data_IF_511191721449
#
_entry.id   IF_511191721449
#
_cell.length_a   1.000
_cell.length_b   1.000
_cell.length_c   1.000
_cell.angle_alpha   90.00
_cell.angle_beta   90.00
_cell.angle_gamma   90.00
#
_symmetry.space_group_name_H-M   'P 1'
#
loop_
_entity.id
_entity.type
_entity.pdbx_description
1 polymer ?
#
# COMPACT_ATOMS: atom_id res chain seq x y z
N UNK A 1 -36.83 11.35 -57.09
CA UNK A 1 -36.04 10.37 -56.15
C UNK A 1 -34.60 11.32 -55.86
N UNK A 2 -34.53 11.97 -54.79
CA UNK A 2 -32.71 12.11 -53.89
C UNK A 2 -33.30 11.84 -52.50
N UNK A 3 -32.52 10.30 -52.42
CA UNK A 3 -31.98 9.75 -50.84
C UNK A 3 -30.79 11.25 -50.38
N UNK A 4 -31.52 11.70 -49.37
CA UNK A 4 -29.98 12.29 -48.75
C UNK A 4 -29.69 11.20 -47.11
N UNK A 5 -28.56 10.55 -47.83
CA UNK A 5 -28.43 9.94 -46.57
C UNK A 5 -27.55 10.98 -45.63
N UNK A 6 -28.15 10.65 -44.32
CA UNK A 6 -27.51 11.84 -43.45
C UNK A 6 -27.17 10.61 -42.46
N UNK A 7 -25.60 10.17 -42.77
CA UNK A 7 -24.84 9.21 -42.00
C UNK A 7 -24.08 9.70 -40.39
N UNK A 8 -25.24 9.49 -39.57
CA UNK A 8 -24.40 9.58 -38.00
C UNK A 8 -23.20 9.23 -37.70
N UNK A 9 -22.03 10.05 -37.98
CA UNK A 9 -20.79 9.40 -37.43
C UNK A 9 -20.85 9.46 -36.15
N UNK A 10 -21.48 8.42 -35.31
CA UNK A 10 -20.94 8.56 -33.48
C UNK A 10 -19.30 8.67 -33.51
N UNK A 11 -18.72 9.74 -33.68
CA UNK A 11 -17.11 9.37 -33.01
C UNK A 11 -17.44 8.98 -31.34
N UNK A 12 -16.82 7.91 -31.33
CA UNK A 12 -16.21 7.10 -29.80
C UNK A 12 -14.95 7.91 -29.70
N UNK A 13 -15.47 9.37 -28.50
CA UNK A 13 -14.15 10.03 -28.21
C UNK A 13 -13.83 8.76 -27.36
N UNK A 14 -13.17 7.90 -27.25
CA UNK A 14 -12.06 7.83 -26.45
C UNK A 14 -11.48 8.97 -25.58
N UNK A 15 -12.11 9.24 -24.67
CA UNK A 15 -10.88 10.44 -23.77
C UNK A 15 -9.68 9.43 -23.21
N UNK A 16 -8.83 9.77 -24.09
CA UNK A 16 -7.66 9.22 -23.27
C UNK A 16 -7.30 9.56 -21.45
N UNK A 17 -8.04 9.47 -20.49
CA UNK A 17 -7.70 9.98 -19.72
C UNK A 17 -6.01 9.52 -19.18
N UNK A 18 -5.15 10.72 -19.21
CA UNK A 18 -3.83 11.18 -18.99
C UNK A 18 -3.63 10.85 -17.55
N UNK A 19 -3.80 9.34 -16.70
CA UNK A 19 -3.09 9.64 -15.58
C UNK A 19 -2.39 10.36 -14.67
N UNK A 20 -2.66 11.19 -14.32
CA UNK A 20 -1.98 12.28 -13.37
C UNK A 20 -1.11 11.30 -12.41
N UNK A 21 0.35 12.29 -11.99
CA UNK A 21 1.00 11.67 -11.49
C UNK A 21 1.03 12.65 -10.08
N UNK A 22 0.67 12.23 -8.81
CA UNK A 22 0.98 12.58 -7.11
C UNK A 22 2.62 12.37 -6.59
N UNK A 23 3.02 13.59 -6.21
CA UNK A 23 4.49 13.26 -5.76
C UNK A 23 4.68 14.45 -4.18
N UNK A 24 4.60 13.61 -3.45
CA UNK A 24 4.94 14.39 -2.03
C UNK A 24 6.61 13.91 -1.48
N UNK A 25 6.96 15.09 -1.26
CA UNK A 25 8.59 14.71 -0.89
C UNK A 25 8.50 15.22 0.68
N UNK A 26 7.91 15.27 1.34
CA UNK A 26 8.02 16.32 2.57
C UNK A 26 8.60 17.66 2.83
N UNK A 27 9.06 17.84 1.97
CA UNK A 27 10.36 19.10 1.86
C UNK A 27 9.32 20.36 2.48
N UNK A 28 7.67 20.42 1.81
CA UNK A 28 7.22 21.67 3.27
C UNK A 28 6.54 21.52 4.41
N UNK A 29 7.27 20.59 5.03
CA UNK A 29 6.78 19.82 6.11
C UNK A 29 5.25 19.61 6.19
N UNK A 30 4.43 19.67 5.31
CA UNK A 30 3.11 19.36 5.21
C UNK A 30 2.32 17.94 5.17
N UNK A 31 1.71 17.91 6.11
CA UNK A 31 0.69 16.59 6.15
C UNK A 31 -0.83 17.11 6.39
N UNK A 32 -1.32 18.05 6.11
CA UNK A 32 -3.05 18.38 5.99
C UNK A 32 -3.46 17.41 5.03
N UNK A 33 -3.37 17.55 3.85
CA UNK A 33 -4.03 16.41 3.05
C UNK A 33 -4.22 14.82 3.26
N UNK A 34 -3.37 14.42 3.95
CA UNK A 34 -2.89 13.10 4.75
C UNK A 34 -3.94 12.71 5.93
N UNK A 35 -4.46 11.48 5.77
CA UNK A 35 -5.26 11.11 6.60
C UNK A 35 -4.63 9.90 7.67
N UNK A 36 -4.31 10.15 8.70
CA UNK A 36 -3.99 9.14 10.04
C UNK A 36 -5.07 7.83 10.05
N UNK A 37 -4.83 6.78 9.77
CA UNK A 37 -5.48 5.87 10.34
C UNK A 37 -4.93 4.47 10.83
N UNK A 38 -5.73 4.47 11.94
CA UNK A 38 -5.47 3.80 13.42
C UNK A 38 -5.80 2.51 13.34
N UNK A 39 -4.73 1.25 13.53
CA UNK A 39 -5.38 0.08 13.49
C UNK A 39 -5.12 -0.43 15.48
N UNK A 40 -6.44 -0.01 16.13
CA UNK A 40 -6.61 -0.26 17.31
C UNK A 40 -6.46 1.17 18.36
N UNK A 41 -6.86 0.73 19.70
CA UNK A 41 -6.70 1.64 20.27
C UNK A 41 -5.21 1.45 21.27
N UNK A 42 -4.19 1.45 20.60
CA UNK A 42 -3.01 1.13 21.29
C UNK A 42 -2.37 2.97 21.92
N UNK A 43 -1.32 3.21 22.33
CA UNK A 43 -0.44 4.31 22.87
C UNK A 43 -0.20 5.40 21.27
N UNK A 44 -0.49 6.29 21.51
CA UNK A 44 -0.20 7.15 20.16
C UNK A 44 1.29 6.83 19.53
N UNK A 45 1.18 6.74 18.31
CA UNK A 45 2.77 7.21 17.98
C UNK A 45 2.66 8.27 16.89
N UNK A 46 3.69 8.66 16.37
CA UNK A 46 3.59 10.33 15.98
C UNK A 46 4.10 10.03 14.05
N UNK A 47 3.10 10.62 13.05
CA UNK A 47 3.79 11.32 12.19
C UNK A 47 4.55 12.38 12.59
N UNK A 48 6.09 12.80 12.23
CA UNK A 48 6.42 14.41 11.73
C UNK A 48 7.18 14.08 10.88
N UNK A 49 7.68 15.44 10.02
CA UNK A 49 8.52 15.85 9.64
C UNK A 49 9.77 15.96 10.06
N UNK A 50 10.99 15.55 9.67
CA UNK A 50 12.12 15.97 10.69
C UNK A 50 13.40 15.86 8.78
N UNK A 51 14.03 17.02 9.22
CA UNK A 51 14.97 17.23 8.04
C UNK A 51 14.50 16.76 6.63
N UNK A 52 13.28 17.09 6.39
CA UNK A 52 12.69 16.78 5.13
C UNK A 52 12.34 16.06 4.95
N UNK A 53 12.23 14.63 6.04
CA UNK A 53 11.92 13.28 5.45
C UNK A 53 10.71 13.21 6.87
N UNK A 54 9.46 12.25 6.03
CA UNK A 54 8.09 11.91 7.10
C UNK A 54 8.99 10.80 7.83
N UNK A 55 8.57 10.84 8.92
CA UNK A 55 9.46 9.84 10.61
C UNK A 55 8.38 9.15 11.17
N UNK A 56 7.96 8.31 11.48
CA UNK A 56 6.78 7.26 12.09
C UNK A 56 7.50 6.92 13.08
N UNK A 57 7.16 7.11 14.64
CA UNK A 57 7.54 6.59 16.16
C UNK A 57 6.59 5.87 16.26
N UNK A 58 6.61 4.93 16.64
CA UNK A 58 5.50 3.69 16.85
C UNK A 58 5.54 3.01 17.95
N UNK A 59 5.80 3.34 19.59
CA UNK A 59 5.98 2.85 20.84
C UNK A 59 4.79 1.69 21.41
N UNK A 60 3.79 1.77 20.98
CA UNK A 60 2.98 0.58 21.56
C UNK A 60 2.53 -0.20 20.79
N UNK A 61 3.06 -0.54 19.79
CA UNK A 61 3.17 -1.20 18.64
C UNK A 61 1.39 -1.31 18.54
N UNK A 62 1.20 -1.81 17.25
CA UNK A 62 -0.23 -1.54 16.13
C UNK A 62 0.33 -0.70 14.65
N UNK A 63 -0.66 -1.13 13.80
CA UNK A 63 -0.66 -0.24 12.79
C UNK A 63 -0.93 1.12 12.86
N UNK A 64 0.14 2.11 11.93
CA UNK A 64 -0.39 3.32 12.14
C UNK A 64 0.14 3.59 10.36
N UNK A 65 -1.00 3.97 9.78
CA UNK A 65 -0.86 4.59 8.49
C UNK A 65 -1.38 5.90 8.25
N UNK A 66 -0.36 6.61 7.15
CA UNK A 66 -0.74 7.80 6.91
C UNK A 66 -1.33 7.55 4.87
N UNK A 67 -1.89 7.96 4.78
CA UNK A 67 -3.31 7.67 3.46
C UNK A 67 -3.22 8.89 3.07
N UNK A 68 -3.14 8.88 1.61
CA UNK A 68 -3.89 10.10 0.44
C UNK A 68 -4.40 8.97 -0.69
N UNK A 69 -5.78 9.37 -1.43
CA UNK A 69 -5.82 9.20 -2.49
C UNK A 69 -7.46 9.61 -2.97
N UNK A 70 -8.03 9.69 -4.14
CA UNK A 70 -9.35 10.12 -4.48
C UNK A 70 -9.88 8.49 -4.90
N UNK A 71 -11.08 8.57 -4.56
CA UNK A 71 -12.17 7.12 -4.98
C UNK A 71 -12.07 6.99 -6.59
N UNK A 72 -11.70 7.90 -7.63
CA UNK A 72 -11.76 7.58 -8.77
C UNK A 72 -10.68 6.51 -9.35
N UNK A 73 -9.32 6.22 -8.32
CA UNK A 73 -8.36 5.59 -8.38
C UNK A 73 -8.29 4.02 -8.65
N UNK A 74 -8.45 3.66 -9.74
CA UNK A 74 -8.25 2.53 -10.12
C UNK A 74 -7.10 1.36 -10.29
N UNK A 75 -6.69 1.55 -11.53
CA UNK A 75 -5.66 1.19 -11.78
C UNK A 75 -4.14 2.48 -11.31
N UNK A 76 -3.30 2.02 -10.30
CA UNK A 76 -2.09 2.72 -10.08
C UNK A 76 -0.95 2.40 -9.64
N UNK A 77 -0.03 2.92 -9.57
CA UNK A 77 1.51 2.18 -8.40
C UNK A 77 1.79 3.38 -7.66
N UNK A 78 1.93 2.73 -6.33
CA UNK A 78 2.29 3.84 -5.22
C UNK A 78 3.85 3.46 -5.49
N UNK A 79 4.38 4.35 -5.20
CA UNK A 79 6.06 4.25 -4.64
C UNK A 79 6.50 4.86 -4.09
N UNK A 80 7.16 4.63 -3.03
CA UNK A 80 7.97 5.21 -1.75
C UNK A 80 9.22 4.45 -1.14
N UNK A 81 10.09 5.53 -0.49
CA UNK A 81 11.31 5.25 -0.04
C UNK A 81 11.27 5.33 1.15
N UNK A 82 11.51 3.93 1.56
CA UNK A 82 11.47 3.76 3.67
C UNK A 82 13.25 3.15 4.05
N UNK A 83 13.06 3.98 4.99
CA UNK A 83 14.34 4.04 5.85
C UNK A 83 14.27 3.35 7.13
N UNK A 84 14.29 2.06 7.55
CA UNK A 84 13.98 1.81 9.60
C UNK A 84 15.49 2.19 9.57
N UNK A 85 14.67 2.89 11.24
CA UNK A 85 16.15 3.55 11.70
C UNK A 85 16.73 2.92 12.67
N UNK A 86 15.15 2.45 13.94
CA UNK A 86 15.73 1.90 14.70
C UNK A 86 14.40 0.71 15.25
N UNK A 87 14.77 -0.52 15.80
CA UNK A 87 14.01 -1.67 15.99
C UNK A 87 13.99 -2.20 17.21
N UNK A 88 12.85 -1.79 18.40
CA UNK A 88 12.76 -2.00 19.50
C UNK A 88 12.37 -3.15 19.06
N UNK A 89 12.39 -4.55 19.05
CA UNK A 89 11.31 -5.27 18.92
C UNK A 89 10.72 -6.38 17.75
N UNK A 90 10.04 -6.91 17.75
CA UNK A 90 9.23 -7.35 16.13
C UNK A 90 8.78 -5.80 15.77
N UNK A 91 8.75 -5.97 14.03
CA UNK A 91 8.21 -4.33 13.94
C UNK A 91 7.86 -4.66 11.90
N UNK A 92 7.04 -4.26 11.38
CA UNK A 92 6.66 -3.74 10.08
C UNK A 92 6.85 -2.92 9.51
N UNK A 93 6.61 -2.64 8.75
CA UNK A 93 7.05 -1.55 7.21
C UNK A 93 5.81 -1.82 6.17
N UNK A 94 4.75 -0.95 6.11
CA UNK A 94 3.72 -1.57 5.24
C UNK A 94 3.59 -0.32 4.22
N UNK A 95 2.86 -0.87 2.83
CA UNK A 95 2.64 -0.30 1.77
C UNK A 95 0.55 -0.71 1.71
N UNK A 96 -0.26 0.45 1.42
CA UNK A 96 -1.29 -0.35 1.54
C UNK A 96 -1.96 0.45 0.14
N UNK A 97 -2.78 -0.05 -0.26
CA UNK A 97 -3.87 -0.07 -1.19
C UNK A 97 -5.54 -0.25 -1.09
N UNK A 98 -6.06 0.14 -2.28
CA UNK A 98 -7.64 0.42 -2.03
C UNK A 98 -8.53 0.42 -0.46
N UNK A 99 -7.79 1.57 0.23
CA UNK A 99 -8.49 1.83 1.40
C UNK A 99 -9.94 2.31 1.05
N UNK A 100 -10.51 1.29 1.64
CA UNK A 100 -12.16 1.99 1.62
C UNK A 100 -13.10 1.83 3.37
N UNK A 101 -13.34 2.55 3.41
CA UNK A 101 -13.17 2.78 5.13
C UNK A 101 -12.46 2.11 6.13
N UNK A 102 -12.97 0.96 6.56
CA UNK A 102 -12.58 0.47 7.52
C UNK A 102 -11.24 -0.75 6.93
N UNK A 103 -11.01 -1.48 5.77
CA UNK A 103 -11.11 -1.94 4.86
C UNK A 103 -9.28 -1.93 3.87
N UNK A 104 -8.39 -2.40 3.38
CA UNK A 104 -7.37 -1.75 2.81
C UNK A 104 -6.87 -3.57 2.26
N UNK A 105 -6.05 -3.55 1.22
CA UNK A 105 -4.61 -3.93 0.69
C UNK A 105 -3.49 -4.15 1.66
N UNK A 106 -3.07 -4.76 2.09
CA UNK A 106 -1.76 -4.46 3.06
C UNK A 106 -0.56 -5.39 2.49
N UNK A 107 0.64 -5.00 1.74
CA UNK A 107 1.62 -5.20 1.44
C UNK A 107 2.81 -5.48 2.83
N UNK A 108 3.10 -6.20 3.39
CA UNK A 108 4.13 -5.63 4.52
C UNK A 108 4.90 -6.87 4.23
N UNK A 109 6.66 -6.23 4.76
CA UNK A 109 7.65 -6.70 5.30
C UNK A 109 7.57 -6.93 6.72
N UNK A 110 7.56 -8.00 7.59
CA UNK A 110 7.54 -8.62 8.94
C UNK A 110 8.48 -8.85 9.36
N UNK A 111 8.84 -9.12 11.03
CA UNK A 111 9.08 -9.95 11.81
C UNK A 111 7.94 -10.70 12.58
N UNK A 112 7.29 -9.96 13.08
CA UNK A 112 5.91 -10.63 13.98
C UNK A 112 5.74 -11.33 14.02
N UNK A 113 5.74 -12.81 13.46
CA UNK A 113 5.70 -14.09 13.75
C UNK A 113 6.42 -14.60 14.35
N UNK A 114 6.01 -14.43 15.79
CA UNK A 114 6.13 -14.98 16.89
C UNK A 114 6.91 -16.52 16.52
N UNK A 115 8.35 -16.93 16.74
CA UNK A 115 8.84 -17.84 16.26
C UNK A 115 9.04 -18.75 15.40
N UNK A 116 8.76 -17.80 14.07
CA UNK A 116 9.44 -17.78 13.16
C UNK A 116 10.97 -17.09 12.92
N UNK A 117 11.62 -17.95 12.27
CA UNK A 117 13.64 -17.17 12.39
C UNK A 117 13.09 -16.34 11.61
N UNK A 118 12.40 -16.00 10.21
CA UNK A 118 12.39 -15.64 9.02
C UNK A 118 11.82 -14.78 9.13
N UNK A 119 11.72 -13.29 8.23
CA UNK A 119 10.97 -12.62 8.28
C UNK A 119 10.37 -12.44 7.05
N UNK A 120 9.49 -11.72 6.62
CA UNK A 120 7.99 -12.19 5.75
C UNK A 120 7.86 -11.62 4.97
N UNK A 121 7.57 -11.57 3.76
CA UNK A 121 6.69 -10.48 2.69
C UNK A 121 5.27 -10.99 2.84
N UNK A 122 4.93 -9.95 3.30
CA UNK A 122 2.70 -10.27 3.35
C UNK A 122 1.83 -9.72 2.62
N UNK A 123 1.29 -10.38 1.95
CA UNK A 123 0.30 -9.19 1.43
C UNK A 123 -1.31 -10.07 1.93
N UNK A 124 -2.27 -9.02 2.55
CA UNK A 124 -3.44 -9.45 2.30
C UNK A 124 -4.59 -8.53 2.55
N UNK A 125 -6.08 -8.84 2.29
CA UNK A 125 -6.69 -7.91 2.61
C UNK A 125 -7.17 -7.87 3.84
N UNK A 126 -7.75 -7.03 4.33
CA UNK A 126 -8.23 -6.82 5.99
C UNK A 126 -8.51 -5.54 6.68
N UNK A 127 -9.31 -6.04 7.62
CA UNK A 127 -10.27 -4.86 8.17
C UNK A 127 -8.85 -3.99 9.16
N UNK A 128 -9.34 -3.19 9.76
CA UNK A 128 -8.03 -2.11 10.36
C UNK A 128 -8.30 -3.01 11.88
N UNK A 129 -9.58 -3.28 12.02
CA UNK A 129 -9.62 -4.08 13.53
C UNK A 129 -8.81 -5.48 13.81
N UNK A 130 -8.31 -5.74 12.51
CA UNK A 130 -7.62 -6.84 12.64
C UNK A 130 -8.32 -8.30 12.43
N UNK A 131 -9.96 -8.14 12.40
CA UNK A 131 -10.88 -9.16 12.73
C UNK A 131 -10.68 -10.33 11.61
N UNK A 132 -11.26 -9.44 10.48
CA UNK A 132 -10.89 -10.14 9.30
C UNK A 132 -10.30 -10.17 8.50
N UNK A 133 -9.74 -10.90 7.41
CA UNK A 133 -8.76 -11.11 6.62
C UNK A 133 -8.52 -12.28 5.57
N UNK A 134 -8.03 -11.23 4.16
CA UNK A 134 -7.85 -12.59 3.63
C UNK A 134 -6.15 -12.58 3.36
N UNK A 135 -5.29 -13.78 3.64
CA UNK A 135 -4.02 -14.11 2.91
C UNK A 135 -4.25 -14.01 1.45
N UNK A 136 -3.58 -13.28 0.81
CA UNK A 136 -2.96 -12.84 -0.23
C UNK A 136 -1.65 -13.68 -1.17
N UNK A 137 -0.91 -13.27 -0.03
CA UNK A 137 0.44 -13.84 -0.34
C UNK A 137 1.51 -13.86 1.16
N UNK A 138 2.20 -14.93 1.00
CA UNK A 138 3.13 -15.00 1.94
C UNK A 138 4.32 -15.92 1.61
N UNK A 139 5.66 -14.67 1.98
CA UNK A 139 7.06 -16.21 1.64
C UNK A 139 8.03 -15.36 2.61
N UNK A 140 9.24 -15.93 2.99
CA UNK A 140 9.65 -15.86 3.48
C UNK A 140 11.26 -14.35 2.87
N UNK A 141 11.59 -13.75 3.17
CA UNK A 141 11.82 -12.38 2.88
C UNK A 141 13.37 -11.63 3.70
N UNK A 142 14.21 -11.47 3.32
CA UNK A 142 14.95 -10.87 4.57
C UNK A 142 14.80 -9.50 4.64
N UNK A 143 14.59 -9.25 6.31
CA UNK A 143 14.64 -7.55 6.47
C UNK A 143 15.28 -7.03 6.02
N UNK A 144 14.96 -5.45 5.63
CA UNK A 144 15.20 -4.27 5.61
C UNK A 144 16.50 -4.20 6.49
N UNK A 145 18.11 -3.34 5.64
CA UNK A 145 18.74 -3.27 6.88
C UNK A 145 18.15 -1.83 7.42
N UNK A 146 18.87 -1.86 8.84
CA UNK A 146 18.59 -0.10 9.31
C UNK A 146 19.44 0.09 8.63
N UNK A 147 18.86 1.82 8.99
CA UNK A 147 19.76 3.01 7.81
C UNK A 147 19.77 2.91 6.60
N UNK A 148 19.46 2.19 5.74
CA UNK A 148 19.75 1.93 4.61
C UNK A 148 17.89 2.17 3.94
N UNK A 149 18.50 3.01 2.69
CA UNK A 149 17.06 2.98 1.86
C UNK A 149 16.38 1.93 0.92
N UNK A 150 15.13 1.40 1.03
CA UNK A 150 14.93 0.57 0.08
C UNK A 150 13.30 1.22 -0.59
N UNK A 151 13.25 1.33 -1.72
CA UNK A 151 12.54 1.73 -2.86
C UNK A 151 11.46 0.50 -2.88
N UNK A 152 10.21 0.58 -2.44
CA UNK A 152 8.95 0.14 -2.10
C UNK A 152 8.23 0.36 -3.66
N UNK A 153 7.19 -0.07 -4.01
CA UNK A 153 6.49 -0.18 -5.15
C UNK A 153 5.22 -0.91 -4.95
N UNK A 154 4.36 -0.84 -4.75
CA UNK A 154 3.13 -1.61 -4.75
C UNK A 154 2.23 -1.78 -6.23
N UNK A 155 2.01 -2.14 -7.62
CA UNK A 155 1.10 -2.12 -8.96
C UNK A 155 -0.10 -2.62 -8.26
N UNK A 156 -0.79 -1.51 -8.34
CA UNK A 156 -2.59 -1.91 -8.71
C UNK A 156 -3.33 -1.99 -9.89
N UNK A 157 -3.72 -2.92 -10.32
CA UNK A 157 -3.93 -3.63 -11.75
C UNK A 157 -5.05 -4.40 -11.60
N UNK A 158 -6.21 -4.03 -11.55
CA UNK A 158 -7.93 -4.73 -11.30
C UNK A 158 -7.65 -5.08 -9.54
N UNK A 159 -7.70 -6.36 -9.65
CA UNK A 159 -7.78 -6.83 -8.60
C UNK A 159 -6.31 -7.84 -8.07
N UNK A 160 -5.72 -7.42 -9.35
CA UNK A 160 -3.68 -8.27 -8.82
C UNK A 160 -3.18 -6.85 -8.37
N UNK A 161 -2.29 -7.38 -7.54
CA UNK A 161 -1.45 -6.67 -6.94
C UNK A 161 0.14 -7.44 -6.91
N UNK A 162 1.05 -6.37 -7.07
CA UNK A 162 2.19 -6.64 -7.55
C UNK A 162 3.20 -5.68 -6.51
N UNK A 163 4.03 -6.79 -5.35
CA UNK A 163 5.12 -5.96 -4.68
C UNK A 163 6.23 -6.33 -5.15
N UNK A 164 6.94 -4.91 -5.40
CA UNK A 164 8.45 -4.73 -5.70
C UNK A 164 8.98 -4.50 -4.44
N UNK A 165 10.45 -4.69 -4.05
CA UNK A 165 11.75 -4.29 -3.15
C UNK A 165 12.70 -4.04 -4.12
N UNK A 166 13.33 -2.65 -4.18
CA UNK A 166 14.42 -2.15 -4.83
C UNK A 166 14.65 -2.87 -6.63
N UNK A 167 13.21 -2.34 -7.22
CA UNK A 167 12.68 -2.89 -8.43
C UNK A 167 12.90 -4.96 -8.61
N UNK A 168 13.28 -5.49 -7.69
CA UNK A 168 13.34 -6.75 -7.57
C UNK A 168 11.49 -7.00 -7.04
N UNK A 169 10.60 -7.81 -8.49
CA UNK A 169 9.13 -7.80 -8.05
C UNK A 169 9.46 -9.59 -6.50
N UNK A 170 8.69 -9.34 -5.52
CA UNK A 170 8.13 -9.96 -4.72
C UNK A 170 7.40 -10.47 -4.73
N UNK A 171 6.21 -10.07 -4.57
CA UNK A 171 4.84 -10.81 -4.65
C UNK A 171 4.00 -10.36 -6.09
N UNK A 172 3.42 -11.36 -6.58
CA UNK A 172 2.45 -11.09 -7.73
C UNK A 172 0.80 -11.79 -7.44
N UNK A 173 -0.06 -11.36 -7.05
CA UNK A 173 -1.21 -11.70 -6.90
C UNK A 173 -2.32 -11.50 -8.03
N UNK A 174 -3.05 -12.82 -8.22
CA UNK A 174 -3.87 -13.28 -9.29
C UNK A 174 -3.66 -14.84 -9.83
N UNK A 175 -4.59 -16.15 -9.46
CA UNK A 175 -6.00 -15.94 -10.19
C UNK A 175 -6.73 -17.10 -9.10
N UNK A 176 -8.22 -17.68 -9.09
CA UNK A 176 -9.15 -17.37 -8.08
C UNK A 176 -8.36 -18.34 -7.14
N UNK A 177 -8.11 -17.25 -5.93
CA UNK A 177 -7.43 -18.24 -4.69
C UNK A 177 -8.13 -18.81 -3.95
N UNK A 178 -7.90 -19.98 -3.53
CA UNK A 178 -8.36 -21.48 -2.89
C UNK A 178 -8.43 -20.79 -1.27
N UNK A 179 -9.20 -20.76 -0.90
CA UNK A 179 -9.71 -20.29 0.74
C UNK A 179 -8.26 -21.66 1.40
N UNK A 180 -7.18 -20.41 2.00
CA UNK A 180 -6.37 -20.70 3.11
C UNK A 180 -6.83 -20.72 4.22
N UNK A 181 -7.60 -21.23 5.12
CA UNK A 181 -8.17 -21.49 6.56
C UNK A 181 -9.12 -20.50 7.21
N UNK A 182 -10.20 -20.74 7.39
CA UNK A 182 -10.60 -20.20 8.36
C UNK A 182 -10.14 -20.77 9.28
N UNK A 183 -10.07 -19.95 10.72
CA UNK A 183 -9.45 -20.07 12.16
C UNK A 183 -10.76 -20.08 12.98
#
# INVERSE_FOLDING_TARGET
MKLTMIGWFIFFSTSFALAGTFMETFDNGDIEDWQELNAHDAELGSWKVVDGELEMTNPGGGARLLTTGDGTWQDYSIEVNVKPLEKRGPGNISIVARVEGSRAVWCSISDLFLNDPESKVMCLSRDFAGKTGILLYMKPHRLLKLNEWSKFKLTVSGDHFTLSINEKEITETGDPFVFLYHF
#
